data_IF_878017274508
#
_entry.id   IF_878017274508
#
_cell.length_a   1.000
_cell.length_b   1.000
_cell.length_c   1.000
_cell.angle_alpha   90.00
_cell.angle_beta   90.00
_cell.angle_gamma   90.00
#
_symmetry.space_group_name_H-M   'P 1'
#
loop_
_entity.id
_entity.type
_entity.pdbx_description
1 polymer ?
#
# COMPACT_ATOMS: atom_id res chain seq x y z
N UNK A 1 -68.73 39.51 -61.61
CA UNK A 1 -68.61 39.01 -60.79
C UNK A 1 -67.80 39.48 -59.66
N UNK A 2 -68.13 40.01 -58.77
CA UNK A 2 -67.62 39.53 -57.68
C UNK A 2 -66.57 40.29 -56.98
N UNK A 3 -66.12 41.17 -56.51
CA UNK A 3 -66.16 41.81 -55.36
C UNK A 3 -64.98 41.96 -54.80
N UNK A 4 -64.84 43.08 -54.14
CA UNK A 4 -63.60 43.77 -53.08
C UNK A 4 -62.29 43.76 -52.87
N UNK A 5 -61.32 44.95 -52.97
CA UNK A 5 -60.59 45.37 -52.18
C UNK A 5 -59.99 44.59 -50.79
N UNK A 6 -58.93 44.90 -50.03
CA UNK A 6 -58.29 45.93 -49.75
C UNK A 6 -57.04 45.54 -49.37
N UNK A 7 -56.05 46.36 -49.68
CA UNK A 7 -54.55 47.06 -49.18
C UNK A 7 -54.35 46.16 -47.63
N UNK A 8 -53.35 45.96 -47.33
CA UNK A 8 -52.46 46.48 -45.99
C UNK A 8 -50.75 45.71 -46.06
N UNK A 9 -49.87 46.37 -45.86
CA UNK A 9 -48.70 46.18 -45.22
C UNK A 9 -48.04 44.59 -44.99
N UNK A 10 -46.42 44.37 -46.43
CA UNK A 10 -45.76 43.38 -45.75
C UNK A 10 -44.73 43.87 -44.83
N UNK A 11 -44.99 43.13 -43.71
CA UNK A 11 -44.13 43.40 -42.44
C UNK A 11 -43.16 42.16 -42.33
N UNK A 12 -42.07 41.94 -42.41
CA UNK A 12 -40.81 41.70 -42.11
C UNK A 12 -41.46 40.29 -40.87
N UNK A 13 -41.17 39.21 -41.12
CA UNK A 13 -41.25 38.29 -40.00
C UNK A 13 -39.87 37.92 -40.03
N UNK A 14 -39.16 38.08 -38.96
CA UNK A 14 -37.85 37.16 -38.44
C UNK A 14 -38.24 36.03 -37.89
N UNK A 15 -37.52 35.07 -38.98
CA UNK A 15 -37.71 33.76 -38.23
C UNK A 15 -36.84 32.80 -37.41
N UNK A 16 -37.01 33.88 -36.01
CA UNK A 16 -36.03 33.73 -34.76
C UNK A 16 -36.66 32.56 -33.78
N UNK A 17 -37.00 31.51 -34.61
CA UNK A 17 -37.18 30.14 -33.45
C UNK A 17 -36.14 29.09 -33.90
N UNK A 18 -35.28 29.48 -33.73
CA UNK A 18 -33.86 28.19 -33.45
C UNK A 18 -33.61 28.60 -31.74
N UNK A 19 -34.03 27.85 -31.18
CA UNK A 19 -34.03 27.69 -29.68
C UNK A 19 -32.20 27.50 -30.05
N UNK A 20 -31.21 28.24 -29.60
CA UNK A 20 -29.98 28.34 -29.22
C UNK A 20 -29.89 27.68 -28.10
N UNK A 21 -29.39 25.87 -28.15
CA UNK A 21 -28.75 26.06 -27.15
C UNK A 21 -27.35 26.35 -26.31
N UNK A 22 -27.76 27.11 -24.88
CA UNK A 22 -26.67 27.87 -24.53
C UNK A 22 -25.35 28.12 -24.99
N UNK A 23 -24.34 28.95 -25.25
CA UNK A 23 -23.36 28.67 -25.41
C UNK A 23 -22.39 28.17 -24.63
N UNK A 24 -22.50 28.17 -22.89
CA UNK A 24 -22.36 27.67 -22.16
C UNK A 24 -22.60 25.86 -22.07
N UNK A 25 -23.35 25.59 -22.70
CA UNK A 25 -23.59 23.84 -23.23
C UNK A 25 -22.53 23.52 -23.86
N UNK A 26 -22.10 24.13 -25.16
CA UNK A 26 -21.70 23.70 -25.95
C UNK A 26 -19.87 24.10 -25.12
N UNK A 27 -19.38 24.57 -24.82
CA UNK A 27 -18.45 25.43 -24.19
C UNK A 27 -17.99 23.60 -22.72
N UNK A 28 -18.69 23.64 -21.96
CA UNK A 28 -18.58 22.46 -21.27
C UNK A 28 -18.66 20.57 -22.38
N UNK A 29 -19.37 20.92 -23.12
CA UNK A 29 -19.50 19.31 -24.12
C UNK A 29 -18.18 19.15 -24.82
N UNK A 30 -18.04 20.24 -25.03
CA UNK A 30 -16.08 20.65 -25.67
C UNK A 30 -15.13 20.10 -24.54
N UNK A 31 -14.66 20.50 -23.58
CA UNK A 31 -13.68 20.71 -22.45
C UNK A 31 -14.12 18.71 -22.19
N UNK A 32 -15.52 18.32 -22.05
CA UNK A 32 -15.76 16.90 -21.83
C UNK A 32 -15.12 15.89 -22.82
N UNK A 33 -15.21 16.58 -24.43
CA UNK A 33 -14.77 15.75 -25.17
C UNK A 33 -13.35 15.47 -25.27
N UNK A 34 -12.59 17.08 -24.84
CA UNK A 34 -11.31 16.80 -24.82
C UNK A 34 -10.69 15.79 -23.68
N UNK A 35 -11.53 15.94 -22.34
CA UNK A 35 -10.49 15.39 -21.54
C UNK A 35 -10.88 13.43 -21.47
N UNK A 36 -11.76 13.26 -22.74
CA UNK A 36 -12.22 11.95 -23.32
C UNK A 36 -11.34 11.29 -24.38
N UNK A 37 -10.72 12.31 -24.77
CA UNK A 37 -9.79 12.44 -26.04
C UNK A 37 -8.24 12.51 -25.60
N UNK A 38 -8.05 12.96 -24.03
CA UNK A 38 -6.39 12.93 -23.74
C UNK A 38 -6.24 11.88 -23.25
N UNK A 39 -4.62 11.67 -22.44
CA UNK A 39 -4.35 10.59 -21.99
C UNK A 39 -5.19 10.87 -20.57
N UNK A 40 -5.63 9.26 -20.20
CA UNK A 40 -6.22 9.10 -18.87
C UNK A 40 -5.46 9.41 -17.91
N UNK A 41 -6.20 10.11 -17.17
CA UNK A 41 -5.17 10.59 -15.17
C UNK A 41 -6.36 10.75 -14.07
N UNK A 42 -6.09 10.30 -12.95
CA UNK A 42 -6.77 10.19 -12.49
C UNK A 42 -7.62 11.72 -11.76
N UNK A 43 -6.69 12.96 -11.92
CA UNK A 43 -7.56 14.30 -12.19
C UNK A 43 -7.96 14.37 -13.26
N UNK A 44 -8.13 13.78 -14.60
CA UNK A 44 -9.31 13.96 -15.71
C UNK A 44 -10.37 12.96 -15.10
N UNK A 45 -9.93 12.02 -14.65
CA UNK A 45 -11.35 11.01 -14.27
C UNK A 45 -11.88 11.75 -13.28
N UNK A 46 -11.73 12.70 -12.29
CA UNK A 46 -12.70 13.06 -11.47
C UNK A 46 -12.84 14.31 -11.74
N UNK A 47 -12.66 15.49 -12.77
CA UNK A 47 -13.39 16.09 -13.59
C UNK A 47 -14.61 15.68 -14.61
N UNK A 48 -14.54 14.23 -15.08
CA UNK A 48 -15.13 13.36 -15.61
C UNK A 48 -16.31 12.84 -15.18
N UNK A 49 -16.08 12.20 -13.83
CA UNK A 49 -16.82 12.44 -12.45
C UNK A 49 -18.17 13.43 -12.29
N UNK A 50 -17.52 14.76 -11.96
CA UNK A 50 -18.83 15.65 -11.72
C UNK A 50 -19.45 15.53 -12.97
N UNK A 51 -18.50 15.66 -14.32
CA UNK A 51 -19.48 16.20 -15.78
C UNK A 51 -20.46 14.80 -15.39
N UNK A 52 -20.42 13.80 -14.99
CA UNK A 52 -21.60 12.72 -15.06
C UNK A 52 -22.55 13.37 -14.28
N UNK A 53 -21.93 13.74 -12.81
CA UNK A 53 -23.11 14.13 -11.86
C UNK A 53 -24.09 14.96 -12.43
N UNK A 54 -23.12 16.25 -13.17
CA UNK A 54 -24.05 17.20 -14.23
C UNK A 54 -25.08 17.10 -15.46
N UNK A 55 -24.52 15.57 -16.05
CA UNK A 55 -25.71 15.30 -16.89
C UNK A 55 -26.36 14.26 -16.91
N UNK A 56 -26.15 13.54 -15.92
CA UNK A 56 -27.38 12.30 -15.63
C UNK A 56 -28.48 12.42 -15.25
N UNK A 57 -29.13 12.10 -15.54
CA UNK A 57 -31.17 12.63 -15.24
C UNK A 57 -31.43 11.39 -14.16
N UNK A 58 -31.16 9.93 -14.02
CA UNK A 58 -31.08 9.10 -13.24
C UNK A 58 -30.19 8.89 -12.55
N UNK A 59 -30.50 7.96 -11.58
CA UNK A 59 -29.05 7.54 -10.28
C UNK A 59 -28.10 6.38 -11.14
N UNK A 60 -29.49 5.52 -11.96
CA UNK A 60 -28.45 4.75 -12.96
C UNK A 60 -27.26 5.32 -13.80
N UNK A 61 -27.69 6.33 -14.60
CA UNK A 61 -26.70 6.87 -15.32
C UNK A 61 -25.58 7.26 -14.78
N UNK A 62 -25.14 7.67 -14.15
CA UNK A 62 -24.55 7.94 -12.59
C UNK A 62 -23.64 6.73 -12.35
N UNK A 63 -24.54 5.69 -12.09
CA UNK A 63 -23.50 4.28 -11.47
C UNK A 63 -23.05 4.01 -12.50
N UNK A 64 -23.81 4.20 -14.02
CA UNK A 64 -23.03 3.17 -14.94
C UNK A 64 -21.62 4.17 -15.62
N UNK A 65 -21.55 5.74 -15.14
CA UNK A 65 -20.67 6.94 -15.73
C UNK A 65 -19.40 6.64 -14.66
N UNK A 66 -19.93 6.22 -13.48
CA UNK A 66 -19.41 5.89 -12.44
C UNK A 66 -18.21 4.42 -12.38
N UNK A 67 -18.78 3.67 -13.08
CA UNK A 67 -18.20 2.34 -12.88
C UNK A 67 -17.43 2.63 -14.34
N UNK A 68 -18.01 2.80 -15.44
CA UNK A 68 -16.62 3.01 -16.23
C UNK A 68 -15.34 3.82 -16.13
N UNK A 69 -15.40 5.15 -15.35
CA UNK A 69 -14.49 5.67 -14.89
C UNK A 69 -13.18 5.22 -13.77
N UNK A 70 -14.00 4.44 -12.84
CA UNK A 70 -13.87 3.21 -11.90
C UNK A 70 -12.67 2.42 -12.45
N UNK A 71 -13.16 1.73 -13.68
CA UNK A 71 -12.11 0.84 -14.46
C UNK A 71 -10.90 1.66 -15.32
N UNK A 72 -11.48 2.58 -15.69
CA UNK A 72 -10.22 3.84 -16.32
C UNK A 72 -9.32 4.42 -14.69
N UNK A 73 -9.77 4.10 -13.91
CA UNK A 73 -9.02 4.48 -12.47
C UNK A 73 -7.83 3.42 -12.26
N UNK A 74 -8.73 2.00 -12.12
CA UNK A 74 -7.89 0.51 -11.80
C UNK A 74 -6.92 0.99 -13.15
N UNK A 75 -6.82 0.84 -14.38
CA UNK A 75 -6.39 0.37 -15.67
C UNK A 75 -5.32 1.49 -15.76
N UNK A 76 -5.01 2.81 -15.05
CA UNK A 76 -3.77 4.16 -14.94
C UNK A 76 -3.25 3.73 -13.88
N UNK A 77 -3.75 3.43 -12.78
CA UNK A 77 -3.39 2.27 -11.62
C UNK A 77 -1.89 1.28 -12.04
N UNK A 78 -2.40 0.10 -12.52
CA UNK A 78 -1.91 -1.17 -13.24
C UNK A 78 -0.91 -0.59 -14.03
N UNK A 79 -0.74 0.58 -15.16
CA UNK A 79 0.37 0.90 -16.12
C UNK A 79 1.36 2.10 -15.00
N UNK A 80 0.64 2.88 -14.14
CA UNK A 80 1.62 3.49 -13.18
C UNK A 80 2.59 2.80 -12.28
N UNK A 81 2.06 1.83 -11.97
CA UNK A 81 2.70 0.66 -10.76
C UNK A 81 3.87 0.03 -11.87
N UNK A 82 3.10 -0.32 -13.16
CA UNK A 82 4.46 -1.07 -14.28
C UNK A 82 5.84 0.06 -14.33
N UNK A 83 5.43 1.27 -14.75
CA UNK A 83 6.65 2.28 -14.79
C UNK A 83 7.17 2.16 -13.73
N UNK A 84 6.95 2.66 -12.54
CA UNK A 84 6.96 2.65 -10.82
C UNK A 84 7.97 1.69 -11.05
N UNK A 85 7.88 0.31 -10.94
CA UNK A 85 8.67 -0.52 -10.91
C UNK A 85 10.03 -0.70 -12.01
N UNK A 86 9.81 -0.36 -13.44
CA UNK A 86 10.83 0.00 -14.17
C UNK A 86 12.01 0.98 -13.44
N UNK A 87 11.22 1.93 -12.62
CA UNK A 87 12.18 3.29 -12.61
C UNK A 87 12.87 2.91 -11.37
N UNK A 88 12.92 2.08 -10.33
CA UNK A 88 13.46 1.47 -9.00
C UNK A 88 13.21 2.90 -8.08
N UNK A 89 14.16 2.68 -7.18
CA UNK A 89 14.14 3.26 -6.25
C UNK A 89 13.15 3.46 -5.51
N UNK A 90 12.75 4.97 -4.69
CA UNK A 90 11.62 5.35 -3.66
C UNK A 90 9.93 4.74 -4.02
N UNK A 91 9.90 5.17 -5.43
CA UNK A 91 8.92 4.84 -6.65
C UNK A 91 8.50 3.22 -6.78
N UNK A 92 9.48 2.90 -7.29
CA UNK A 92 9.35 1.37 -7.00
C UNK A 92 9.02 0.58 -5.95
N UNK A 93 9.56 1.14 -4.71
CA UNK A 93 9.33 0.75 -3.50
C UNK A 93 7.63 0.85 -3.24
N UNK A 94 7.54 2.01 -3.36
CA UNK A 94 6.05 2.40 -2.85
C UNK A 94 5.09 1.65 -3.25
N UNK A 95 5.24 1.67 -4.92
CA UNK A 95 4.43 0.75 -5.74
C UNK A 95 4.64 -0.64 -5.16
N UNK A 96 5.54 -1.32 -4.54
CA UNK A 96 5.41 -2.57 -3.81
C UNK A 96 4.54 -2.37 -2.79
N UNK A 97 5.18 -1.55 -1.93
CA UNK A 97 4.31 -1.76 -0.82
C UNK A 97 2.55 -1.38 -0.78
N UNK A 98 1.76 -0.60 -2.01
CA UNK A 98 0.66 -0.53 -1.65
C UNK A 98 0.44 -2.11 -2.65
N UNK A 99 1.06 -2.39 -3.79
CA UNK A 99 0.48 -3.53 -4.03
C UNK A 99 1.04 -4.82 -2.06
N UNK A 100 1.22 -5.18 -1.95
CA UNK A 100 1.28 -5.64 -0.48
C UNK A 100 0.50 -5.39 0.24
N UNK A 101 0.28 -4.08 -0.07
CA UNK A 101 -0.86 -3.55 1.15
C UNK A 101 -2.30 -3.81 0.33
N UNK A 102 -2.84 -3.75 -0.56
CA UNK A 102 -3.96 -4.35 -1.22
C UNK A 102 -4.77 -5.43 -0.28
N UNK A 103 -3.63 -6.50 -0.23
CA UNK A 103 -4.23 -8.03 -0.02
C UNK A 103 -4.11 -7.84 1.61
N UNK A 104 -3.39 -7.06 2.01
CA UNK A 104 -3.30 -7.30 3.62
C UNK A 104 -4.48 -6.64 4.04
N UNK A 105 -4.89 -5.41 3.34
CA UNK A 105 -5.97 -4.37 4.09
C UNK A 105 -7.14 -4.61 3.58
N UNK A 106 -7.46 -5.66 2.78
CA UNK A 106 -9.16 -6.05 2.72
C UNK A 106 -9.32 -7.55 3.71
N UNK A 107 -8.45 -7.78 4.20
CA UNK A 107 -8.25 -8.32 5.80
C UNK A 107 -9.43 -8.36 6.58
N UNK A 108 -10.81 -8.80 6.40
CA UNK A 108 -11.77 -8.28 7.63
C UNK A 108 -11.66 -8.84 8.73
N UNK A 109 -11.03 -9.54 8.97
CA UNK A 109 -10.49 -9.94 10.82
C UNK A 109 -9.35 -10.57 11.04
N UNK A 110 -8.61 -9.59 11.12
CA UNK A 110 -6.50 -10.44 10.99
C UNK A 110 -6.46 -11.10 12.29
N UNK A 111 -5.72 -11.86 12.07
CA UNK A 111 -5.11 -12.33 13.64
C UNK A 111 -4.04 -11.55 14.04
N UNK A 112 -3.86 -11.85 15.53
CA UNK A 112 -2.59 -11.01 15.76
C UNK A 112 -1.16 -11.08 15.11
N UNK A 113 -0.91 -11.89 14.46
CA UNK A 113 0.20 -11.47 13.62
C UNK A 113 0.07 -11.22 11.97
N UNK A 114 -1.47 -11.20 11.40
CA UNK A 114 -1.86 -10.32 10.71
C UNK A 114 -2.06 -8.85 10.59
N UNK A 115 -2.42 -8.87 12.02
CA UNK A 115 -2.63 -7.46 12.36
C UNK A 115 -0.95 -6.65 12.63
N UNK A 116 -0.05 -7.26 12.74
CA UNK A 116 1.60 -6.85 12.60
C UNK A 116 1.80 -6.63 11.61
N UNK A 117 2.10 -7.40 10.28
CA UNK A 117 2.11 -7.15 9.06
C UNK A 117 1.28 -6.35 8.39
N UNK A 118 -0.47 -6.25 8.93
CA UNK A 118 -1.01 -4.78 8.56
C UNK A 118 -0.09 -3.53 9.20
N UNK A 119 0.10 -3.53 10.40
CA UNK A 119 1.08 -2.54 11.07
C UNK A 119 2.73 -2.39 10.38
N UNK A 120 3.41 -3.11 9.73
CA UNK A 120 4.59 -2.72 8.85
C UNK A 120 4.07 -2.05 7.77
N UNK A 121 3.17 -1.94 6.75
CA UNK A 121 2.71 -0.81 5.96
C UNK A 121 2.58 0.31 6.06
N UNK A 122 1.86 0.66 7.33
CA UNK A 122 2.49 2.07 7.98
C UNK A 122 3.65 2.08 8.32
N UNK A 123 4.87 1.70 9.39
CA UNK A 123 6.13 1.72 9.39
C UNK A 123 7.14 2.15 8.74
N UNK A 124 6.93 1.01 7.43
CA UNK A 124 7.32 1.15 6.02
C UNK A 124 7.08 2.90 5.56
N UNK A 125 5.77 2.67 5.44
CA UNK A 125 5.24 4.28 4.87
C UNK A 125 5.55 5.53 5.38
N UNK A 126 5.68 5.32 6.62
CA UNK A 126 6.48 6.76 7.47
C UNK A 126 7.62 6.77 7.25
N UNK A 127 8.57 5.58 7.06
CA UNK A 127 10.23 5.61 6.59
C UNK A 127 10.13 6.46 5.59
N UNK A 128 9.36 5.61 4.47
CA UNK A 128 9.34 6.18 3.22
C UNK A 128 9.50 7.69 3.00
N UNK A 129 8.19 8.18 3.94
CA UNK A 129 8.03 9.77 3.67
C UNK A 129 8.44 10.02 4.87
N UNK A 130 9.26 10.03 5.78
CA UNK A 130 9.62 10.42 6.80
C UNK A 130 10.26 11.90 6.95
N UNK A 131 10.82 12.46 5.64
CA UNK A 131 11.06 13.95 5.14
C UNK A 131 9.71 14.76 5.54
N UNK A 132 8.20 14.08 4.24
CA UNK A 132 7.65 14.62 4.49
C UNK A 132 6.54 14.94 5.64
N UNK A 133 6.84 13.87 6.28
CA UNK A 133 6.57 13.71 7.83
C UNK A 133 6.68 14.73 9.06
N UNK A 134 8.10 14.71 8.39
CA UNK A 134 8.66 15.82 9.45
C UNK A 134 9.05 15.21 10.34
N UNK A 135 9.81 13.76 10.24
CA UNK A 135 10.05 12.95 11.39
C UNK A 135 11.51 12.39 10.89
N UNK A 136 12.45 12.86 9.93
CA UNK A 136 13.32 12.57 9.43
C UNK A 136 14.81 12.61 10.25
N UNK A 137 14.75 13.95 11.19
CA UNK A 137 15.49 14.08 12.10
C UNK A 137 15.03 13.90 13.48
N UNK A 138 13.97 12.90 14.16
CA UNK A 138 13.80 12.42 15.10
C UNK A 138 14.24 11.41 15.37
N UNK A 139 16.00 11.06 15.52
CA UNK A 139 16.58 9.20 16.08
C UNK A 139 15.81 8.95 16.75
N UNK A 140 15.46 8.89 17.75
CA UNK A 140 14.95 8.39 18.78
C UNK A 140 13.60 7.23 18.21
N UNK A 141 12.70 8.21 17.51
CA UNK A 141 11.38 7.86 16.81
C UNK A 141 12.27 6.95 15.51
N UNK A 142 12.75 7.57 14.70
CA UNK A 142 13.11 6.82 13.68
C UNK A 142 14.17 5.17 14.20
N UNK A 143 14.62 4.67 15.57
CA UNK A 143 15.25 4.26 15.98
C UNK A 143 14.30 3.14 16.86
N UNK A 144 13.27 3.72 17.25
CA UNK A 144 12.08 2.46 17.66
C UNK A 144 11.51 2.46 16.35
N UNK A 145 11.23 2.45 15.60
CA UNK A 145 10.62 2.41 13.88
C UNK A 145 11.67 1.47 13.44
N UNK A 146 12.49 1.78 13.92
CA UNK A 146 14.00 0.17 12.71
C UNK A 146 13.79 -1.04 14.00
N UNK A 147 13.33 -0.75 14.94
CA UNK A 147 13.24 -1.90 15.96
C UNK A 147 11.94 -2.55 16.20
N UNK A 148 10.75 -2.04 16.24
CA UNK A 148 9.78 -2.24 15.50
C UNK A 148 9.37 -2.71 13.87
N UNK A 149 9.72 -2.69 13.24
CA UNK A 149 10.20 -3.02 12.05
C UNK A 149 10.65 -4.15 12.02
N UNK A 150 11.68 -4.70 12.58
CA UNK A 150 13.01 -5.87 12.92
C UNK A 150 11.83 -7.04 13.36
N UNK A 151 11.59 -6.30 14.31
CA UNK A 151 10.73 -7.43 15.35
C UNK A 151 9.42 -7.90 15.54
N UNK A 152 8.63 -7.04 14.76
CA UNK A 152 6.98 -7.19 14.44
C UNK A 152 6.28 -7.75 12.72
N UNK A 153 5.74 -8.86 12.78
CA UNK A 153 5.20 -9.37 12.03
C UNK A 153 5.72 -11.06 11.75
N UNK A 154 5.44 -11.32 10.70
CA UNK A 154 5.30 -12.75 9.95
C UNK A 154 6.42 -13.54 10.21
N UNK A 155 7.31 -13.93 10.86
CA UNK A 155 8.34 -14.64 10.49
C UNK A 155 9.81 -14.01 11.45
N UNK A 156 9.64 -12.90 11.81
CA UNK A 156 10.30 -11.46 12.35
C UNK A 156 10.24 -11.41 14.15
N UNK A 157 9.59 -12.76 14.73
CA UNK A 157 9.73 -12.89 16.11
C UNK A 157 11.15 -13.50 16.46
N UNK A 158 12.16 -13.04 17.22
CA UNK A 158 13.07 -13.46 17.70
C UNK A 158 13.56 -13.01 19.21
N UNK A 159 14.56 -13.61 19.55
CA UNK A 159 15.04 -13.79 20.85
C UNK A 159 15.61 -12.66 21.31
N UNK A 160 16.27 -11.71 20.11
CA UNK A 160 17.39 -10.23 20.97
C UNK A 160 16.57 -9.27 21.39
N UNK A 161 14.97 -9.57 21.39
CA UNK A 161 14.33 -8.78 22.19
C UNK A 161 14.71 -8.61 23.80
N UNK A 162 15.70 -9.52 24.21
CA UNK A 162 16.20 -9.30 25.44
C UNK A 162 17.26 -7.82 25.68
N UNK A 163 17.80 -7.54 24.33
CA UNK A 163 18.67 -6.01 24.46
C UNK A 163 17.94 -5.16 24.08
N UNK A 164 16.97 -5.33 24.05
CA UNK A 164 16.00 -3.86 23.48
C UNK A 164 16.28 -2.55 24.95
N UNK A 165 16.36 -1.49 24.08
CA UNK A 165 16.18 -0.14 24.85
C UNK A 165 14.89 0.41 25.61
N UNK A 166 15.37 1.42 26.16
CA UNK A 166 14.29 1.95 26.50
C UNK A 166 13.29 2.85 25.55
N UNK A 167 12.15 2.43 25.12
CA UNK A 167 11.40 3.48 24.39
C UNK A 167 11.85 5.15 24.42
N UNK A 168 11.64 5.43 25.35
CA UNK A 168 11.59 7.11 25.82
C UNK A 168 12.90 7.61 26.74
N UNK A 169 13.97 7.01 26.53
CA UNK A 169 15.32 6.97 26.97
C UNK A 169 15.97 6.64 25.74
N UNK A 170 17.53 7.69 25.17
CA UNK A 170 18.47 6.97 24.28
C UNK A 170 18.97 6.49 25.23
N UNK A 171 19.52 5.55 25.31
CA UNK A 171 20.48 4.26 26.46
C UNK A 171 21.48 4.40 25.75
N UNK A 172 23.01 4.35 25.94
CA UNK A 172 23.89 3.70 25.46
C UNK A 172 24.30 2.25 25.98
N UNK A 173 23.49 1.95 27.01
CA UNK A 173 23.84 0.34 27.91
C UNK A 173 22.19 -0.26 27.89
N UNK A 174 22.27 -1.50 28.04
CA UNK A 174 21.06 -2.28 27.52
C UNK A 174 21.29 -3.25 28.93
N UNK A 175 20.35 -2.72 29.55
CA UNK A 175 20.09 -3.79 30.96
C UNK A 175 18.02 -3.48 31.57
N UNK A 176 17.11 -3.95 30.42
CA UNK A 176 16.01 -3.97 30.84
C UNK A 176 15.42 -4.87 30.17
N UNK A 177 16.28 -5.30 29.13
CA UNK A 177 15.68 -6.50 27.77
C UNK A 177 13.87 -6.39 27.67
N UNK A 178 13.52 -7.60 27.53
CA UNK A 178 11.97 -7.58 28.04
C UNK A 178 11.03 -7.83 28.88
N UNK A 179 11.78 -7.23 29.94
CA UNK A 179 11.25 -6.45 31.50
C UNK A 179 9.59 -5.38 30.79
N UNK A 180 8.86 -5.09 32.15
CA UNK A 180 8.02 -4.30 31.91
C UNK A 180 7.48 -4.05 30.49
N UNK A 181 6.89 -5.69 29.79
CA UNK A 181 6.48 -5.24 28.72
C UNK A 181 6.85 -3.94 27.68
N UNK A 182 8.25 -4.31 27.71
CA UNK A 182 9.21 -3.02 26.91
C UNK A 182 8.94 -3.35 25.38
N UNK A 183 9.07 -4.57 24.69
CA UNK A 183 8.57 -4.57 23.12
C UNK A 183 7.29 -3.92 22.85
N UNK A 184 6.22 -4.49 23.72
CA UNK A 184 4.93 -3.22 22.88
C UNK A 184 4.98 -1.88 23.66
N UNK A 185 5.68 -1.38 24.91
CA UNK A 185 5.89 -0.28 25.17
C UNK A 185 6.86 0.42 23.54
N UNK A 186 7.66 -0.17 22.94
CA UNK A 186 8.12 0.38 22.02
C UNK A 186 7.26 0.61 20.43
N UNK A 187 6.71 -0.39 20.30
CA UNK A 187 6.12 -0.56 19.10
C UNK A 187 4.72 0.52 19.81
N UNK A 188 4.01 0.82 20.70
CA UNK A 188 2.94 1.70 21.29
C UNK A 188 3.89 3.01 21.45
N UNK A 189 5.04 3.38 21.54
CA UNK A 189 5.20 4.75 21.19
C UNK A 189 5.64 5.07 20.21
N UNK A 190 5.65 4.07 18.82
CA UNK A 190 5.81 4.31 17.38
C UNK A 190 4.49 4.69 16.91
N UNK A 191 3.50 3.70 17.22
CA UNK A 191 2.25 3.83 16.80
C UNK A 191 1.44 5.46 17.20
N UNK A 192 2.17 5.62 18.41
CA UNK A 192 1.72 7.12 18.98
C UNK A 192 2.22 8.01 18.19
N UNK A 193 3.39 8.01 17.76
CA UNK A 193 4.27 9.29 17.12
C UNK A 193 3.74 9.29 15.52
N UNK A 194 3.06 8.05 14.90
CA UNK A 194 2.46 8.02 13.82
C UNK A 194 0.99 8.69 14.02
N UNK A 195 0.31 8.36 14.83
CA UNK A 195 -1.00 9.32 15.12
C UNK A 195 -0.24 10.78 15.03
N UNK A 196 0.81 11.03 15.54
CA UNK A 196 0.89 12.29 15.76
C UNK A 196 0.71 13.17 14.73
N UNK A 197 1.65 12.39 13.45
CA UNK A 197 1.60 12.91 12.06
C UNK A 197 0.23 12.72 11.39
N UNK A 198 -0.36 12.36 11.41
CA UNK A 198 -2.24 12.25 11.20
C UNK A 198 -2.49 13.71 11.66
N UNK A 199 -2.76 13.52 12.82
CA UNK A 199 -3.22 14.49 13.91
C UNK A 199 -2.48 16.05 12.99
N UNK A 200 -1.51 16.36 12.53
CA UNK A 200 -0.99 17.06 12.22
C UNK A 200 -0.88 17.51 10.59
N UNK A 201 -2.10 16.82 10.24
CA UNK A 201 -2.57 16.85 8.25
C UNK A 201 -1.30 16.51 8.02
N UNK A 202 -0.67 16.12 7.98
CA UNK A 202 1.17 15.81 7.17
C UNK A 202 0.71 14.19 6.41
N UNK A 203 -0.12 13.66 6.96
CA UNK A 203 -0.77 12.21 6.22
C UNK A 203 -2.13 12.78 5.72
N UNK A 204 -2.57 12.06 4.59
CA UNK A 204 -4.06 12.18 4.13
C UNK A 204 -4.43 10.98 4.21
N UNK A 205 -6.10 11.24 4.45
CA UNK A 205 -6.68 9.84 4.20
C UNK A 205 -6.19 8.84 3.07
N UNK A 206 -5.73 9.39 2.37
CA UNK A 206 -4.99 8.24 1.31
C UNK A 206 -4.04 7.84 1.60
N UNK A 207 -3.09 8.22 2.56
CA UNK A 207 -2.25 7.60 2.82
C UNK A 207 -2.00 6.58 3.28
N UNK A 208 -1.22 5.48 3.09
CA UNK A 208 -0.98 3.89 3.35
C UNK A 208 -1.29 3.88 5.29
N UNK A 209 -0.11 5.43 6.03
CA UNK A 209 -0.25 5.62 7.23
C UNK A 209 -1.80 5.59 7.64
N UNK A 210 -2.34 6.43 7.57
CA UNK A 210 -3.94 6.69 7.97
C UNK A 210 -5.16 5.11 7.50
N UNK A 211 -4.78 4.59 6.36
CA UNK A 211 -5.78 3.60 6.08
C UNK A 211 -5.46 2.41 6.78
N UNK A 212 -4.18 2.19 7.08
CA UNK A 212 -3.68 1.08 8.06
C UNK A 212 -4.21 1.24 9.52
N UNK A 213 -3.53 2.51 10.00
CA UNK A 213 -3.93 2.87 11.36
C UNK A 213 -5.77 3.05 11.58
N UNK A 214 -6.25 3.61 10.07
CA UNK A 214 -7.65 3.19 10.77
C UNK A 214 -8.38 2.44 10.77
N UNK A 215 -7.97 0.84 10.45
CA UNK A 215 -7.94 -0.07 9.70
C UNK A 215 -7.99 -0.94 11.32
N UNK A 216 -6.98 -0.60 11.47
CA UNK A 216 -6.25 -1.18 12.64
C UNK A 216 -7.62 -1.28 14.50
N UNK A 217 -7.38 0.36 14.23
CA UNK A 217 -8.33 0.66 14.96
C UNK A 217 -9.84 0.46 14.14
N UNK A 218 -10.28 -0.30 13.47
CA UNK A 218 -12.12 -0.76 13.85
C UNK A 218 -12.55 0.22 12.53
N UNK A 219 -11.45 0.89 11.47
CA UNK A 219 -12.04 1.24 10.03
C UNK A 219 -12.76 2.15 10.67
N UNK A 220 -13.45 2.80 11.21
CA UNK A 220 -14.49 4.14 11.43
C UNK A 220 -13.78 5.78 11.67
N UNK A 221 -13.12 5.63 11.12
CA UNK A 221 -12.49 7.33 10.96
C UNK A 221 -11.54 7.61 12.84
N UNK A 222 -11.94 7.12 13.37
CA UNK A 222 -11.65 7.23 14.89
C UNK A 222 -10.59 6.67 15.41
N UNK A 223 -8.97 7.02 15.25
CA UNK A 223 -7.94 6.49 15.39
C UNK A 223 -7.90 6.76 16.92
N UNK A 224 -7.27 5.68 18.16
CA UNK A 224 -6.83 6.22 18.96
C UNK A 224 -5.29 6.24 19.68
N UNK A 225 -4.51 7.03 20.23
CA UNK A 225 -3.50 6.94 20.87
C UNK A 225 -2.93 6.35 20.88
N UNK A 226 -3.49 5.14 21.33
CA UNK A 226 -3.52 3.66 22.15
C UNK A 226 -3.02 2.87 21.31
N UNK A 227 -1.89 1.51 21.55
CA UNK A 227 -2.16 0.60 20.57
C UNK A 227 -3.50 -0.57 20.67
N UNK A 228 -3.39 -0.84 19.47
CA UNK A 228 -4.61 -1.30 19.57
C UNK A 228 -4.63 -2.83 20.47
N UNK A 229 -5.88 -3.53 21.25
CA UNK A 229 -5.39 -4.16 21.75
C UNK A 229 -5.23 -5.63 21.30
N UNK A 230 -5.42 -5.38 19.99
CA UNK A 230 -4.84 -6.90 19.16
C UNK A 230 -3.51 -7.26 19.30
N UNK A 231 -2.86 -5.50 18.91
CA UNK A 231 -1.44 -5.60 18.83
C UNK A 231 -0.84 -5.77 20.23
N UNK A 232 -1.33 -5.02 21.29
CA UNK A 232 -0.66 -4.91 22.32
C UNK A 232 -0.74 -6.31 22.84
N UNK A 233 -2.07 -7.03 22.73
CA UNK A 233 -1.56 -8.24 22.73
C UNK A 233 -0.61 -9.30 22.25
N UNK A 234 -0.46 -9.42 21.26
CA UNK A 234 0.35 -9.86 20.04
C UNK A 234 2.10 -10.09 20.86
N UNK A 235 2.04 -8.47 20.68
CA UNK A 235 3.58 -8.08 21.10
C UNK A 235 4.20 -8.04 22.83
N UNK A 236 2.93 -8.43 23.25
CA UNK A 236 2.91 -8.90 24.75
C UNK A 236 4.21 -9.18 25.26
N UNK A 237 5.33 -8.95 26.07
CA UNK A 237 6.36 -10.32 26.30
C UNK A 237 6.09 -10.00 27.84
N UNK A 238 4.70 -9.56 28.77
CA UNK A 238 4.30 -9.57 30.11
C UNK A 238 4.72 -11.15 30.80
N UNK A 239 5.05 -11.48 31.68
CA UNK A 239 5.14 -13.19 32.04
C UNK A 239 6.77 -13.69 31.49
N UNK A 240 7.01 -12.81 30.65
CA UNK A 240 8.54 -13.79 30.03
C UNK A 240 9.95 -12.50 31.17
N UNK A 241 10.69 -13.85 30.99
CA UNK A 241 12.27 -12.73 31.86
C UNK A 241 13.59 -13.30 30.92
N UNK A 242 14.33 -12.88 30.62
CA UNK A 242 16.14 -12.90 30.13
C UNK A 242 16.01 -14.14 30.16
N UNK A 243 15.50 -15.30 31.24
CA UNK A 243 16.15 -16.78 31.47
C UNK A 243 14.77 -17.67 31.27
N UNK A 244 13.83 -17.12 31.59
CA UNK A 244 12.57 -17.94 31.09
C UNK A 244 11.69 -17.40 29.62
N UNK A 245 11.31 -18.11 28.67
CA UNK A 245 10.36 -17.13 27.77
C UNK A 245 8.84 -17.79 28.38
N UNK A 246 7.59 -17.04 28.08
CA UNK A 246 6.68 -16.96 28.45
C UNK A 246 5.73 -18.23 27.26
N UNK A 247 4.64 -18.25 27.48
CA UNK A 247 4.04 -18.82 25.94
C UNK A 247 3.35 -18.60 25.28
N UNK A 248 2.59 -17.10 25.72
CA UNK A 248 2.00 -16.51 25.08
C UNK A 248 2.09 -14.85 24.49
N UNK A 249 1.24 -14.11 23.89
CA UNK A 249 1.77 -12.72 23.74
C UNK A 249 2.66 -13.42 22.58
N UNK A 250 4.25 -12.44 22.63
CA UNK A 250 5.02 -12.31 21.33
C UNK A 250 6.04 -13.67 21.69
N UNK A 251 5.86 -14.51 22.72
CA UNK A 251 6.60 -15.69 22.33
C UNK A 251 5.12 -16.93 22.27
N UNK A 252 4.45 -16.30 21.68
CA UNK A 252 3.50 -17.87 21.54
C UNK A 252 3.38 -18.24 20.06
N UNK A 253 4.07 -19.68 19.71
CA UNK A 253 4.31 -20.13 18.72
C UNK A 253 3.22 -20.52 17.93
N UNK A 254 2.18 -20.37 18.11
CA UNK A 254 0.82 -20.45 17.70
C UNK A 254 0.13 -19.64 17.08
N UNK A 255 0.78 -18.35 17.31
CA UNK A 255 -0.21 -17.03 17.02
C UNK A 255 0.72 -15.79 16.61
N UNK A 256 1.91 -15.72 17.16
CA UNK A 256 2.79 -15.28 16.75
C UNK A 256 4.01 -15.03 15.68
N UNK A 257 4.48 -13.95 15.26
CA UNK A 257 5.39 -14.26 13.82
C UNK A 257 6.34 -15.29 14.30
N UNK A 258 6.22 -15.97 15.00
CA UNK A 258 7.85 -16.68 14.90
C UNK A 258 8.01 -18.09 13.58
N UNK A 259 9.07 -18.32 12.93
CA UNK A 259 9.20 -19.20 11.82
C UNK A 259 8.86 -20.89 12.81
N UNK A 260 7.92 -21.28 12.05
CA UNK A 260 7.48 -22.82 13.16
C UNK A 260 7.00 -23.82 11.59
N UNK A 261 7.14 -24.82 12.17
CA UNK A 261 6.39 -25.74 10.73
C UNK A 261 4.66 -25.15 10.44
N UNK A 262 4.13 -24.63 11.77
CA UNK A 262 3.00 -24.13 11.32
C UNK A 262 2.41 -22.82 10.39
N UNK A 263 3.97 -22.11 10.60
CA UNK A 263 3.99 -20.46 10.28
C UNK A 263 5.52 -20.38 9.42
N UNK A 264 5.67 -20.08 8.48
CA UNK A 264 6.25 -20.05 7.73
C UNK A 264 6.76 -18.71 6.69
N UNK A 265 5.61 -17.46 6.39
CA UNK A 265 5.24 -16.83 5.75
C UNK A 265 6.05 -15.91 6.05
N UNK A 266 5.82 -14.70 4.96
CA UNK A 266 6.87 -13.01 5.42
C UNK A 266 6.13 -11.87 5.15
N UNK A 267 6.62 -11.48 6.26
CA UNK A 267 6.46 -10.00 6.33
C UNK A 267 6.32 -8.74 5.34
N UNK A 268 5.51 -7.95 5.18
CA UNK A 268 5.59 -6.88 4.04
C UNK A 268 7.17 -6.82 4.14
N UNK A 269 8.19 -6.19 5.05
CA UNK A 269 9.65 -6.07 5.18
C UNK A 269 10.23 -7.14 4.31
N UNK A 270 9.86 -8.73 4.93
CA UNK A 270 10.96 -9.79 4.50
C UNK A 270 10.42 -9.75 2.95
N UNK A 271 9.44 -9.76 2.53
CA UNK A 271 8.70 -9.94 1.26
C UNK A 271 9.93 -8.55 -0.22
N UNK A 272 9.84 -7.40 0.30
CA UNK A 272 10.51 -6.78 0.06
C UNK A 272 12.45 -6.69 -0.23
N UNK A 273 12.63 -7.29 0.91
CA UNK A 273 14.27 -7.42 1.44
C UNK A 273 14.07 -8.43 0.26
N UNK A 274 13.41 -9.41 0.40
CA UNK A 274 13.41 -10.80 -0.88
C UNK A 274 13.56 -10.12 -2.32
N UNK A 275 12.42 -9.50 -2.81
CA UNK A 275 12.34 -8.75 -3.95
C UNK A 275 13.59 -7.71 -3.91
N UNK A 276 13.85 -7.56 -3.69
CA UNK A 276 14.99 -6.39 -3.59
C UNK A 276 16.55 -6.89 -4.18
N UNK A 277 16.34 -8.40 -3.22
CA UNK A 277 18.17 -9.22 -3.56
C UNK A 277 18.11 -10.08 -4.67
N UNK A 278 16.22 -10.17 -4.89
CA UNK A 278 16.42 -11.00 -6.48
C UNK A 278 16.34 -10.21 -7.32
N UNK A 279 15.77 -8.93 -7.63
CA UNK A 279 15.93 -7.86 -8.59
C UNK A 279 17.17 -7.51 -8.98
N UNK A 280 18.08 -7.54 -7.58
CA UNK A 280 19.61 -7.40 -7.98
C UNK A 280 20.22 -8.27 -8.88
N UNK A 281 20.02 -9.73 -8.48
CA UNK A 281 20.48 -10.97 -9.51
C UNK A 281 19.72 -10.79 -10.37
N UNK A 282 18.76 -10.82 -10.72
CA UNK A 282 17.76 -10.81 -11.82
C UNK A 282 16.94 -9.62 -12.35
N UNK A 283 17.46 -8.82 -12.90
CA UNK A 283 16.74 -7.35 -13.10
C UNK A 283 16.10 -7.76 -14.70
N UNK A 284 15.79 -8.89 -15.01
CA UNK A 284 15.10 -9.35 -15.88
C UNK A 284 13.65 -9.84 -15.58
N UNK A 285 13.18 -10.31 -14.10
CA UNK A 285 12.63 -10.62 -13.63
C UNK A 285 11.23 -10.06 -14.01
N UNK A 286 10.33 -11.68 -14.48
CA UNK A 286 9.01 -11.39 -14.98
C UNK A 286 7.93 -10.59 -13.98
N UNK A 287 6.83 -10.21 -14.83
CA UNK A 287 5.73 -9.13 -14.11
C UNK A 287 4.93 -10.13 -12.97
N UNK A 288 4.93 -11.23 -13.47
CA UNK A 288 3.95 -12.68 -13.07
C UNK A 288 4.81 -13.08 -11.94
N UNK A 289 5.92 -13.07 -11.85
CA UNK A 289 7.19 -14.01 -10.69
C UNK A 289 6.79 -12.54 -9.68
N UNK A 290 7.33 -10.96 -10.47
CA UNK A 290 7.17 -10.16 -9.04
C UNK A 290 5.74 -9.98 -8.41
N UNK A 291 4.66 -10.33 -8.90
CA UNK A 291 3.07 -10.70 -8.01
C UNK A 291 3.40 -11.16 -7.13
N UNK A 292 3.91 -12.72 -7.33
CA UNK A 292 4.24 -13.96 -6.49
C UNK A 292 4.63 -13.84 -5.38
N UNK A 293 5.71 -12.77 -5.86
CA UNK A 293 6.92 -12.24 -4.39
C UNK A 293 5.66 -11.53 -3.67
N UNK A 294 5.02 -10.15 -3.77
CA UNK A 294 4.32 -9.62 -3.33
C UNK A 294 2.89 -10.14 -2.53
N UNK A 295 2.32 -10.77 -2.91
CA UNK A 295 1.14 -11.56 -3.12
C UNK A 295 0.91 -12.82 -2.94
N UNK A 296 1.86 -13.81 -2.90
CA UNK A 296 1.68 -15.37 -3.11
C UNK A 296 2.03 -15.98 -1.88
N UNK A 297 1.27 -17.08 -1.36
CA UNK A 297 1.58 -17.64 -0.51
C UNK A 297 3.19 -17.53 -0.09
N UNK A 298 3.52 -18.29 1.11
CA UNK A 298 4.91 -19.14 1.15
C UNK A 298 4.96 -20.25 0.04
N UNK A 299 4.56 -20.66 -0.01
CA UNK A 299 4.84 -22.06 -1.02
C UNK A 299 5.37 -21.28 -2.26
N UNK A 300 4.02 -20.28 -2.82
CA UNK A 300 4.41 -20.30 -4.05
C UNK A 300 5.68 -19.46 -3.99
N UNK A 301 6.09 -18.57 -3.06
CA UNK A 301 7.28 -17.81 -3.02
C UNK A 301 8.14 -18.53 -3.06
N UNK A 302 8.34 -19.25 -1.70
CA UNK A 302 9.66 -20.54 -1.83
C UNK A 302 9.89 -21.12 -2.97
N UNK A 303 8.71 -21.33 -3.82
CA UNK A 303 9.40 -22.06 -5.29
C UNK A 303 10.27 -21.35 -6.35
N UNK A 304 10.25 -19.99 -5.89
CA UNK A 304 10.91 -19.25 -6.67
C UNK A 304 12.01 -18.74 -6.39
N UNK A 305 12.98 -19.44 -4.98
CA UNK A 305 13.91 -19.41 -4.58
C UNK A 305 14.98 -20.11 -5.58
N UNK A 306 16.29 -19.13 -6.11
CA UNK A 306 17.37 -19.71 -7.03
C UNK A 306 17.86 -20.96 -6.56
N UNK A 307 17.69 -21.69 -7.72
CA UNK A 307 18.36 -23.21 -7.02
C UNK A 307 19.89 -23.81 -7.08
N UNK A 308 20.39 -22.27 -7.66
CA UNK A 308 22.23 -22.57 -7.72
C UNK A 308 22.88 -22.16 -6.92
N UNK A 309 22.23 -21.59 -5.45
CA UNK A 309 22.77 -21.55 -4.47
C UNK A 309 22.85 -22.58 -3.27
N UNK A 310 22.27 -23.65 -3.29
CA UNK A 310 21.74 -24.51 -2.54
C UNK A 310 21.56 -23.88 -0.82
N UNK A 311 20.18 -23.18 -1.33
CA UNK A 311 19.39 -22.78 -0.05
C UNK A 311 18.28 -23.71 -0.03
N UNK A 312 17.32 -23.35 1.02
CA UNK A 312 16.62 -24.58 1.51
C UNK A 312 15.38 -24.47 1.53
N UNK A 313 14.98 -22.75 1.73
CA UNK A 313 14.13 -21.97 1.82
C UNK A 313 14.51 -20.16 1.60
N UNK A 314 13.39 -19.66 1.66
CA UNK A 314 13.06 -18.18 1.47
C UNK A 314 14.09 -17.63 2.22
N UNK A 315 14.00 -18.01 3.64
CA UNK A 315 14.89 -17.31 4.74
C UNK A 315 16.28 -17.66 4.44
N UNK A 316 16.65 -18.76 4.18
CA UNK A 316 18.31 -19.25 3.61
C UNK A 316 18.52 -18.42 2.66
N UNK A 317 17.90 -17.77 1.64
CA UNK A 317 18.29 -17.64 0.46
C UNK A 317 18.97 -15.55 1.19
N UNK A 318 17.91 -15.22 1.95
CA UNK A 318 17.65 -13.70 2.51
C UNK A 318 19.06 -13.94 3.72
N UNK A 319 19.52 -14.62 4.31
CA UNK A 319 20.44 -14.65 5.22
C UNK A 319 21.95 -14.92 4.55
N UNK A 320 21.90 -15.74 3.06
CA UNK A 320 22.92 -16.19 2.24
C UNK A 320 23.38 -14.63 1.01
N UNK A 321 22.78 -14.05 1.01
CA UNK A 321 22.67 -13.14 0.13
C UNK A 321 23.71 -11.89 1.25
N UNK A 322 23.72 -11.73 1.82
CA UNK A 322 24.02 -10.49 2.63
C UNK A 322 25.60 -11.03 3.69
N UNK A 323 26.70 -11.43 2.87
CA UNK A 323 27.60 -12.51 3.93
C UNK A 323 28.75 -11.36 4.69
N UNK A 324 28.63 -10.32 4.16
CA UNK A 324 29.09 -9.92 5.75
C UNK A 324 28.42 -9.07 6.52
N UNK A 325 26.91 -9.16 7.07
CA UNK A 325 26.42 -8.21 7.37
C UNK A 325 25.11 -8.02 6.98
N UNK A 326 23.96 -8.13 8.00
CA UNK A 326 22.64 -8.53 7.56
C UNK A 326 21.81 -9.35 7.99
N UNK A 327 20.84 -9.85 7.54
CA UNK A 327 19.70 -10.84 8.06
C UNK A 327 20.48 -12.22 8.16
N UNK A 328 19.86 -12.45 9.02
CA UNK A 328 20.57 -14.14 9.47
C UNK A 328 19.77 -14.77 10.67
N UNK A 329 20.08 -16.18 10.77
CA UNK A 329 19.25 -16.87 11.56
C UNK A 329 19.82 -16.92 12.60
N UNK A 330 19.43 -16.06 13.79
CA UNK A 330 20.32 -16.01 14.91
C UNK A 330 19.41 -15.71 16.11
N UNK A 331 19.78 -16.71 17.40
CA UNK A 331 19.50 -16.41 18.69
C UNK A 331 19.77 -16.20 19.71
N UNK A 332 18.94 -15.24 20.29
CA UNK A 332 20.05 -15.07 22.11
C UNK A 332 21.07 -15.86 22.46
N UNK A 333 21.72 -15.54 23.18
CA UNK A 333 22.62 -16.83 23.93
C UNK A 333 23.42 -15.83 25.15
N UNK A 334 22.50 -16.06 26.16
CA UNK A 334 22.54 -15.51 27.72
C UNK A 334 24.65 -15.58 28.22
N UNK A 335 25.15 -17.26 27.71
CA UNK A 335 26.81 -16.79 27.85
C UNK A 335 27.57 -17.13 26.22
N UNK A 336 28.62 -17.43 26.12
CA UNK A 336 29.20 -18.26 24.84
C UNK A 336 29.17 -19.61 25.18
N UNK A 337 28.93 -19.96 26.43
CA UNK A 337 28.34 -21.68 26.64
C UNK A 337 27.00 -22.16 26.42
N UNK A 338 25.78 -21.30 26.62
CA UNK A 338 24.96 -21.51 27.03
C UNK A 338 24.13 -21.80 25.63
N UNK A 339 23.04 -22.92 25.31
CA UNK A 339 22.44 -22.97 24.47
C UNK A 339 21.62 -22.06 24.08
N UNK A 340 20.99 -21.58 23.09
CA UNK A 340 20.48 -20.71 22.36
C UNK A 340 18.86 -20.44 22.91
N UNK A 341 18.63 -19.37 23.62
CA UNK A 341 16.85 -19.42 23.93
C UNK A 341 16.25 -19.07 22.99
N UNK A 342 15.09 -20.08 22.37
CA UNK A 342 14.18 -19.82 21.66
C UNK A 342 13.14 -20.78 22.25
N UNK A 343 11.79 -20.32 21.98
CA UNK A 343 10.49 -20.91 22.13
C UNK A 343 10.29 -22.32 21.65
N UNK A 344 9.53 -23.35 22.14
CA UNK A 344 10.17 -24.51 21.79
C UNK A 344 9.09 -24.69 19.89
N UNK A 345 9.57 -25.29 19.08
CA UNK A 345 8.93 -25.57 17.87
C UNK A 345 9.15 -24.43 16.96
N UNK A 346 10.20 -23.53 17.26
CA UNK A 346 10.77 -22.69 16.82
C UNK A 346 12.03 -23.27 15.35
N UNK A 347 12.08 -22.61 14.30
CA UNK A 347 12.69 -23.35 13.41
C UNK A 347 14.02 -22.67 13.46
N UNK A 348 13.60 -21.13 12.72
CA UNK A 348 14.76 -20.29 12.56
C UNK A 348 14.32 -18.80 13.31
N UNK A 349 15.42 -18.31 14.02
CA UNK A 349 15.10 -16.91 14.07
C UNK A 349 15.74 -16.01 13.66
N UNK A 350 14.85 -14.89 13.12
CA UNK A 350 14.92 -13.94 11.83
C UNK A 350 15.98 -12.60 12.53
N UNK A 351 17.19 -12.25 12.52
CA UNK A 351 17.95 -11.44 13.78
C UNK A 351 18.66 -10.38 12.48
N UNK A 352 18.70 -9.06 12.81
CA UNK A 352 19.59 -8.46 12.03
C UNK A 352 20.80 -8.17 12.48
N UNK A 353 21.86 -8.96 12.17
CA UNK A 353 22.86 -8.43 12.52
C UNK A 353 23.70 -7.18 12.54
N UNK A 354 23.82 -6.97 14.16
CA UNK A 354 23.89 -5.63 14.87
C UNK A 354 22.46 -5.08 15.22
N UNK A 355 22.52 -3.39 14.79
CA UNK A 355 21.17 -2.94 14.98
C UNK A 355 20.57 -2.56 13.68
N UNK A 356 19.01 -2.64 13.89
CA UNK A 356 18.80 -2.31 11.89
C UNK A 356 18.37 -0.62 12.83
N UNK A 357 18.74 -0.21 11.61
CA UNK A 357 18.69 1.16 11.83
C UNK A 357 18.02 2.44 10.75
N UNK A 358 17.58 3.33 10.46
CA UNK A 358 17.23 4.31 9.48
C UNK A 358 17.88 4.19 8.46
N UNK A 359 19.40 3.91 8.53
CA UNK A 359 20.32 4.06 7.15
C UNK A 359 20.20 3.33 6.47
N UNK A 360 20.38 1.55 7.26
CA UNK A 360 20.12 0.84 6.31
C UNK A 360 18.83 0.88 5.96
N UNK A 361 17.42 1.08 6.58
CA UNK A 361 16.17 1.08 5.72
C UNK A 361 16.33 1.89 4.72
N UNK A 362 16.84 2.88 4.63
CA UNK A 362 17.17 4.06 3.92
C UNK A 362 17.81 3.67 2.85
N UNK A 363 18.54 2.90 2.95
CA UNK A 363 19.53 2.03 1.55
C UNK A 363 18.13 1.31 1.10
N UNK A 364 17.93 0.29 1.60
CA UNK A 364 16.65 -0.40 1.20
C UNK A 364 15.94 -0.01 0.38
N UNK A 365 15.45 1.53 0.73
CA UNK A 365 13.83 2.07 -0.45
C UNK A 365 14.34 2.89 -1.37
N UNK A 366 15.97 3.53 -0.91
CA UNK A 366 16.50 4.97 -1.97
C UNK A 366 17.37 3.96 -3.08
N UNK A 367 17.89 2.78 -3.06
CA UNK A 367 18.72 2.06 -3.86
C UNK A 367 17.53 0.75 -4.18
N UNK A 368 16.39 0.62 -4.11
CA UNK A 368 15.54 -0.95 -4.53
C UNK A 368 15.63 -0.84 -5.82
N UNK A 369 15.85 -1.63 -6.08
CA UNK A 369 16.36 -2.06 -8.21
C UNK A 369 15.63 -1.80 -8.66
N UNK A 370 15.37 -1.64 -9.91
CA UNK A 370 14.91 -1.10 -11.36
C UNK A 370 14.54 -2.43 -11.89
N UNK A 371 13.41 -2.97 -12.53
CA UNK A 371 13.00 -4.17 -13.32
C UNK A 371 13.13 -3.67 -14.73
N UNK A 372 13.79 -4.46 -15.97
CA UNK A 372 13.91 -4.09 -17.32
C UNK A 372 12.27 -4.61 -17.64
N UNK A 373 11.65 -3.84 -18.48
CA UNK A 373 10.38 -3.77 -18.70
C UNK A 373 10.42 -5.33 -20.00
N UNK A 374 9.90 -6.53 -20.15
CA UNK A 374 9.52 -7.17 -20.79
C UNK A 374 8.90 -7.63 -21.46
N UNK A 375 8.83 -9.02 -22.78
CA UNK A 375 7.79 -8.99 -23.32
C UNK A 375 6.35 -8.82 -22.59
N UNK A 376 6.17 -9.25 -21.94
CA UNK A 376 5.21 -9.95 -20.52
C UNK A 376 4.40 -8.12 -20.55
N UNK A 377 5.55 -7.25 -20.39
CA UNK A 377 4.97 -5.75 -19.50
C UNK A 377 4.92 -4.70 -20.95
N UNK A 378 5.25 -5.09 -22.08
CA UNK A 378 4.88 -4.69 -23.45
C UNK A 378 3.59 -5.45 -23.53
N UNK A 379 3.16 -6.30 -23.87
CA UNK A 379 1.64 -7.39 -24.03
C UNK A 379 0.87 -6.62 -23.26
N UNK A 380 1.10 -6.18 -21.89
CA UNK A 380 0.02 -5.71 -21.02
C UNK A 380 -0.13 -4.42 -20.68
N UNK A 381 0.76 -3.69 -21.43
CA UNK A 381 0.62 -2.11 -21.61
C UNK A 381 -0.13 -1.58 -22.69
N UNK A 382 0.11 -2.70 -23.84
CA UNK A 382 -0.78 -2.53 -24.87
C UNK A 382 -2.09 -3.16 -24.39
N UNK A 383 -2.56 -3.97 -24.36
CA UNK A 383 -3.60 -4.31 -23.53
C UNK A 383 -4.55 -3.75 -22.83
N UNK A 384 -3.86 -2.82 -22.13
CA UNK A 384 -4.21 -1.79 -20.75
C UNK A 384 -4.79 -0.77 -21.45
N UNK A 385 -3.79 0.02 -22.42
CA UNK A 385 -4.15 1.00 -23.15
C UNK A 385 -5.62 0.76 -24.28
N UNK A 386 -5.63 -0.02 -25.00
CA UNK A 386 -6.68 -0.47 -25.64
C UNK A 386 -7.67 -0.56 -24.90
N UNK A 387 -7.71 -1.47 -23.80
CA UNK A 387 -8.97 -1.33 -22.94
C UNK A 387 -9.56 -0.32 -22.35
N UNK A 388 -8.61 0.78 -22.00
CA UNK A 388 -8.69 1.78 -21.47
C UNK A 388 -9.20 2.33 -22.75
N UNK A 389 -9.12 2.58 -24.00
CA UNK A 389 -9.56 3.65 -25.16
C UNK A 389 -10.77 2.98 -25.45
N UNK A 390 -11.34 1.79 -25.29
CA UNK A 390 -12.27 1.26 -25.40
C UNK A 390 -13.59 2.04 -24.38
N UNK A 391 -13.09 1.64 -23.38
CA UNK A 391 -13.91 1.93 -21.95
C UNK A 391 -14.04 3.83 -21.58
N UNK A 392 -12.94 4.48 -22.58
CA UNK A 392 -12.93 5.81 -22.81
C UNK A 392 -14.13 6.13 -24.04
N UNK A 393 -14.09 5.27 -25.00
CA UNK A 393 -15.22 5.54 -26.20
C UNK A 393 -16.79 4.87 -25.97
N UNK A 394 -16.62 4.02 -24.86
CA UNK A 394 -17.81 3.88 -24.54
C UNK A 394 -18.62 4.74 -23.24
N UNK A 395 -17.59 5.43 -22.79
CA UNK A 395 -18.26 6.74 -21.94
C UNK A 395 -18.53 7.54 -22.82
N UNK A 396 -17.74 7.90 -23.76
CA UNK A 396 -17.88 9.12 -24.60
C UNK A 396 -19.59 8.94 -25.13
N UNK A 397 -19.61 8.06 -25.30
CA UNK A 397 -20.80 7.41 -26.45
C UNK A 397 -22.15 7.54 -25.00
N UNK A 398 -22.03 7.14 -23.99
CA UNK A 398 -22.83 7.48 -22.28
C UNK A 398 -22.90 8.78 -22.05
N UNK A 399 -21.79 9.23 -22.56
CA UNK A 399 -22.57 10.89 -22.26
C UNK A 399 -23.11 11.48 -23.13
N UNK A 400 -22.63 11.13 -24.46
CA UNK A 400 -24.33 11.53 -25.92
C UNK A 400 -25.48 11.12 -25.27
N UNK A 401 -25.88 9.56 -24.94
CA UNK A 401 -26.62 9.32 -24.61
C UNK A 401 -27.47 10.10 -23.28
N UNK A 402 -26.48 10.52 -22.13
CA UNK A 402 -27.34 11.04 -21.54
C UNK A 402 -27.69 13.09 -21.97
N UNK A 403 -26.88 13.18 -22.84
CA UNK A 403 -27.30 14.47 -23.48
C UNK A 403 -28.54 14.32 -24.21
N UNK A 404 -28.90 13.16 -24.80
CA UNK A 404 -29.91 13.41 -26.06
C UNK A 404 -31.02 13.13 -24.94
N UNK A 405 -31.12 12.13 -24.28
CA UNK A 405 -32.50 12.09 -23.27
C UNK A 405 -32.45 13.49 -22.73
N UNK A 406 -31.73 14.43 -21.44
CA UNK A 406 -32.28 15.49 -21.22
C UNK A 406 -32.50 16.18 -22.41
N UNK A 407 -32.00 16.31 -23.25
CA UNK A 407 -32.68 17.18 -24.91
C UNK A 407 -33.79 17.08 -24.81
N UNK A 408 -33.97 15.58 -25.23
CA UNK A 408 -35.30 14.93 -25.59
C UNK A 408 -36.87 15.36 -24.52
N UNK A 409 -36.02 15.15 -23.00
CA UNK A 409 -37.09 15.57 -21.58
C UNK A 409 -37.07 16.80 -22.03
N UNK A 410 -36.32 18.07 -22.04
CA UNK A 410 -36.25 19.15 -22.34
C UNK A 410 -37.11 19.63 -23.41
N UNK A 411 -37.38 19.42 -24.48
CA UNK A 411 -38.39 19.18 -25.66
C UNK A 411 -39.77 18.58 -25.48
N UNK A 412 -40.10 17.76 -24.93
CA UNK A 412 -41.18 17.30 -24.60
C UNK A 412 -42.11 17.80 -23.59
N UNK A 413 -41.18 18.82 -22.54
CA UNK A 413 -41.68 20.04 -21.11
C UNK A 413 -42.01 21.14 -22.47
#
# INVERSE_FOLDING_TARGET
MLISNSIYSSQTISNSNRNEVSEDYRNNDNEINQLLESQPSLENNVKLREAAAKAATTNKEQEIANSLLEQIDSSSKELEIISLWSEGGESGFRAALELIGENLLNNQNPTGVQAEDILQLAMLDVLVNAEQYGVANNALFLQNLSTALEYTGTGQHNTWVEDLDDPTTPTTETNGGIASNRYSNIVGYVWKEMKKIIDSGKASQSSMLYRVMNKLSGGNGSINPELPAILKNSLSTSGSTNSSLGTSGYFDTTQGGWITDANQDLSPLMRLVFLSNLLHENPEMSQSTLKVILSGTYDEVNAIVPSNGNYSNIYDYIFKFDKDGGWQDSAYKPSHNASSVKPSGVNQTVDFGGRLDSTWLSGLYVNFPSRVLGDEDIKNINRIGDNVKMIMQTLKYWFQIMRDERVAIARNI
#
